data_IF_269043835747
#
_entry.id   IF_269043835747
#
_cell.length_a   1.000
_cell.length_b   1.000
_cell.length_c   1.000
_cell.angle_alpha   90.00
_cell.angle_beta   90.00
_cell.angle_gamma   90.00
#
_symmetry.space_group_name_H-M   'P 1'
#
loop_
_entity.id
_entity.type
_entity.pdbx_description
1 polymer ?
#
# COMPACT_ATOMS: atom_id res chain seq x y z
N UNK A 1 -4.49 -14.83 5.86
CA UNK A 1 -4.20 -16.64 6.02
C UNK A 1 -2.78 -16.57 6.42
N UNK A 2 -3.11 -16.70 7.91
CA UNK A 2 -1.55 -17.19 8.48
C UNK A 2 -0.80 -18.58 8.44
N UNK A 3 -1.24 -19.51 7.98
CA UNK A 3 -1.15 -20.95 7.80
C UNK A 3 -0.14 -20.59 6.46
N UNK A 4 -0.75 -20.05 5.12
CA UNK A 4 0.50 -19.82 4.02
C UNK A 4 1.65 -19.00 4.51
N UNK A 5 1.08 -17.85 4.92
CA UNK A 5 2.60 -17.18 5.61
C UNK A 5 3.66 -17.70 6.65
N UNK A 6 2.85 -18.63 7.44
CA UNK A 6 3.91 -19.24 8.08
C UNK A 6 4.90 -20.13 7.30
N UNK A 7 4.15 -20.91 6.18
CA UNK A 7 5.30 -21.72 5.36
C UNK A 7 6.07 -21.10 4.43
N UNK A 8 5.37 -19.77 3.93
CA UNK A 8 6.55 -19.29 2.98
C UNK A 8 7.80 -18.35 3.67
N UNK A 9 7.55 -17.62 4.79
CA UNK A 9 8.17 -16.82 5.77
C UNK A 9 9.22 -17.82 6.67
N UNK A 10 9.31 -19.24 6.32
CA UNK A 10 9.83 -19.96 7.00
C UNK A 10 9.05 -20.39 8.96
N UNK A 11 7.97 -19.37 9.61
CA UNK A 11 8.41 -19.45 11.12
C UNK A 11 7.71 -21.10 11.35
N UNK A 12 8.63 -21.54 12.23
CA UNK A 12 8.26 -22.67 13.45
C UNK A 12 7.06 -22.76 13.99
N UNK A 13 6.48 -23.23 14.83
CA UNK A 13 5.00 -23.98 15.29
C UNK A 13 5.60 -23.08 17.02
N UNK A 14 6.66 -22.58 17.55
CA UNK A 14 7.25 -22.21 18.49
C UNK A 14 6.94 -20.84 18.08
N UNK A 15 7.52 -20.17 16.58
CA UNK A 15 7.74 -18.51 16.76
C UNK A 15 5.91 -18.29 16.61
N UNK A 16 5.45 -19.06 16.10
CA UNK A 16 3.53 -18.65 16.04
C UNK A 16 3.00 -18.38 17.74
N UNK A 17 3.45 -19.75 17.90
CA UNK A 17 2.89 -19.73 19.63
C UNK A 17 3.14 -18.55 20.48
N UNK A 18 4.21 -18.40 20.12
CA UNK A 18 5.63 -16.95 20.54
C UNK A 18 5.28 -15.81 20.15
N UNK A 19 4.60 -15.82 18.99
CA UNK A 19 4.19 -14.64 18.46
C UNK A 19 2.58 -14.24 19.24
N UNK A 20 1.89 -15.02 19.17
CA UNK A 20 0.04 -15.19 19.64
C UNK A 20 0.21 -14.60 21.02
N UNK A 21 1.36 -15.14 22.03
CA UNK A 21 1.72 -14.79 23.47
C UNK A 21 1.86 -13.41 23.59
N UNK A 22 2.44 -13.26 22.55
CA UNK A 22 3.30 -11.56 23.27
C UNK A 22 1.90 -10.70 22.10
N UNK A 23 0.79 -11.09 21.99
CA UNK A 23 -0.12 -10.62 21.58
C UNK A 23 0.03 -9.92 20.29
N UNK A 24 0.60 -10.40 19.20
CA UNK A 24 0.51 -10.23 17.99
C UNK A 24 -0.44 -10.38 16.95
N UNK A 25 -1.10 -9.25 16.50
CA UNK A 25 -2.02 -9.45 15.19
C UNK A 25 -1.95 -8.76 13.94
N UNK A 26 -2.72 -8.96 13.06
CA UNK A 26 -1.94 -8.83 11.67
C UNK A 26 -2.48 -8.01 11.38
N UNK A 27 -2.68 -6.53 12.19
CA UNK A 27 -2.72 -5.27 12.23
C UNK A 27 -1.88 -4.33 13.35
N UNK A 28 -1.09 -4.95 14.13
CA UNK A 28 -0.53 -4.24 14.90
C UNK A 28 0.83 -3.77 13.66
N UNK A 29 1.80 -2.95 14.83
CA UNK A 29 2.66 -1.80 13.92
C UNK A 29 3.79 -2.96 14.27
N UNK A 30 3.91 -4.57 14.33
CA UNK A 30 5.18 -5.30 14.57
C UNK A 30 5.43 -6.20 13.58
N UNK A 31 5.63 -5.72 11.93
CA UNK A 31 5.78 -6.47 10.79
C UNK A 31 7.02 -7.67 10.61
N UNK A 32 7.93 -7.27 11.91
CA UNK A 32 9.12 -8.07 11.92
C UNK A 32 9.21 -8.62 13.45
N UNK A 33 9.22 -10.00 13.88
CA UNK A 33 9.65 -9.98 15.01
C UNK A 33 10.95 -10.75 14.77
N UNK A 34 11.70 -10.90 15.90
CA UNK A 34 13.18 -11.23 15.98
C UNK A 34 14.06 -11.43 14.50
N UNK A 35 13.51 -10.48 13.73
CA UNK A 35 14.44 -10.50 12.36
C UNK A 35 13.58 -10.89 11.37
N UNK A 36 12.32 -11.83 11.63
CA UNK A 36 11.59 -12.64 10.45
C UNK A 36 10.17 -11.65 10.12
N UNK A 37 9.90 -11.70 8.72
CA UNK A 37 8.60 -10.64 8.78
C UNK A 37 7.64 -11.21 9.24
N UNK A 38 6.42 -10.84 9.35
CA UNK A 38 5.68 -11.99 9.82
C UNK A 38 3.94 -11.81 9.25
N UNK A 39 4.10 -10.88 7.96
CA UNK A 39 3.23 -11.01 7.10
C UNK A 39 3.73 -11.44 5.64
N UNK A 40 3.07 -11.40 4.82
CA UNK A 40 3.13 -11.45 3.33
C UNK A 40 2.13 -10.84 2.34
N UNK A 41 2.79 -10.24 1.20
CA UNK A 41 1.75 -9.35 0.60
C UNK A 41 1.92 -9.97 -0.95
N UNK A 42 0.46 -10.42 -1.31
CA UNK A 42 -0.16 -11.41 -2.47
C UNK A 42 -0.96 -10.35 -3.46
N UNK A 43 -0.32 -10.72 -4.61
CA UNK A 43 -0.90 -9.83 -5.57
C UNK A 43 -1.43 -11.21 -6.08
N UNK A 44 -2.77 -10.46 -7.10
CA UNK A 44 -3.69 -11.38 -8.05
C UNK A 44 -3.73 -10.81 -9.19
N UNK A 45 -3.52 -11.26 -10.32
CA UNK A 45 -4.03 -10.95 -11.45
C UNK A 45 -5.11 -11.72 -12.42
N UNK A 46 -6.38 -10.68 -12.83
CA UNK A 46 -7.15 -10.77 -13.59
C UNK A 46 -7.10 -11.76 -14.88
N UNK A 47 -8.27 -11.95 -15.29
CA UNK A 47 -8.33 -12.75 -16.83
C UNK A 47 -7.43 -11.85 -18.00
N UNK A 48 -7.69 -10.75 -18.18
CA UNK A 48 -7.06 -9.77 -18.83
C UNK A 48 -5.81 -9.34 -18.37
N UNK A 49 -5.32 -9.88 -17.97
CA UNK A 49 -3.76 -9.57 -17.42
C UNK A 49 -2.84 -9.80 -18.01
N UNK A 50 -1.73 -9.25 -18.73
CA UNK A 50 -0.19 -9.88 -19.08
C UNK A 50 0.19 -10.15 -18.49
N UNK A 51 1.68 -10.94 -18.96
CA UNK A 51 2.45 -10.73 -17.92
C UNK A 51 3.42 -9.59 -17.97
N UNK A 52 3.22 -8.44 -19.51
CA UNK A 52 4.30 -7.02 -19.50
C UNK A 52 3.65 -6.53 -18.03
N UNK A 53 1.95 -6.90 -17.87
CA UNK A 53 1.16 -6.07 -16.62
C UNK A 53 2.17 -6.65 -15.15
N UNK A 54 2.53 -7.86 -15.16
CA UNK A 54 3.48 -8.64 -13.82
C UNK A 54 4.89 -7.46 -14.01
N UNK A 55 5.39 -8.30 -15.15
CA UNK A 55 6.88 -7.14 -15.26
C UNK A 55 6.70 -5.90 -14.74
N UNK A 56 5.83 -5.26 -15.48
CA UNK A 56 5.36 -3.42 -14.88
C UNK A 56 5.41 -3.04 -13.39
N UNK A 57 4.46 -4.29 -13.01
CA UNK A 57 4.63 -4.27 -11.70
C UNK A 57 5.39 -4.34 -10.70
N UNK A 58 6.38 -5.52 -11.25
CA UNK A 58 8.03 -5.66 -10.40
C UNK A 58 8.97 -4.73 -10.43
N UNK A 59 8.69 -3.87 -11.80
CA UNK A 59 9.65 -2.40 -11.99
C UNK A 59 8.89 -1.54 -10.87
N UNK A 60 7.36 -1.13 -10.93
CA UNK A 60 7.09 -0.41 -9.73
C UNK A 60 7.75 -0.88 -8.27
N UNK A 61 7.63 -1.97 -7.88
CA UNK A 61 7.96 -2.76 -6.44
C UNK A 61 9.80 -2.04 -6.06
N UNK A 62 10.62 -2.88 -7.24
CA UNK A 62 11.94 -2.41 -7.84
C UNK A 62 12.38 -1.19 -7.20
N UNK A 63 11.87 0.16 -8.03
CA UNK A 63 11.76 1.43 -8.02
C UNK A 63 11.36 2.20 -6.79
N UNK A 64 10.24 1.83 -6.14
CA UNK A 64 9.94 2.63 -4.96
C UNK A 64 10.31 1.85 -3.48
N UNK A 65 10.20 0.78 -3.66
CA UNK A 65 10.30 -0.63 -2.39
C UNK A 65 11.63 -1.19 -2.40
N UNK A 66 12.76 -0.62 -3.22
CA UNK A 66 14.09 -2.11 -3.07
C UNK A 66 14.91 -0.80 -2.44
N UNK A 67 15.88 -0.72 -1.89
CA UNK A 67 16.66 0.47 -1.84
C UNK A 67 18.11 -0.67 -2.45
N UNK A 68 18.62 0.06 -3.75
CA UNK A 68 19.80 -0.20 -4.37
C UNK A 68 20.97 0.22 -3.50
N UNK A 69 21.99 -0.69 -3.14
CA UNK A 69 23.41 -0.93 -2.44
C UNK A 69 24.16 0.81 -3.51
N UNK A 70 24.17 1.61 -2.57
CA UNK A 70 24.81 2.63 -3.40
C UNK A 70 26.65 2.34 -3.82
N UNK A 71 27.09 1.35 -4.71
CA UNK A 71 28.32 1.41 -4.77
C UNK A 71 28.93 2.68 -4.54
N UNK A 72 29.60 2.94 -3.37
CA UNK A 72 30.46 4.16 -3.11
C UNK A 72 31.70 3.87 -3.63
N UNK A 73 31.10 5.13 -4.77
CA UNK A 73 32.57 5.84 -5.75
C UNK A 73 32.40 6.95 -6.20
N UNK A 74 32.58 7.91 -4.94
CA UNK A 74 33.67 9.51 -4.80
C UNK A 74 32.21 10.21 -5.47
N UNK A 75 31.70 10.97 -4.44
CA UNK A 75 31.22 11.82 -5.05
C UNK A 75 30.37 12.66 -6.41
N UNK A 76 29.17 12.81 -6.48
CA UNK A 76 28.62 14.02 -7.24
C UNK A 76 27.02 13.82 -7.34
N UNK A 77 26.31 14.38 -6.06
CA UNK A 77 25.04 15.39 -6.36
C UNK A 77 24.26 14.39 -6.91
N UNK A 78 23.06 14.20 -5.77
CA UNK A 78 21.48 13.31 -5.82
C UNK A 78 20.84 14.33 -6.89
N UNK A 79 20.64 13.72 -8.07
CA UNK A 79 19.87 14.30 -9.60
C UNK A 79 18.45 13.44 -9.19
N UNK A 80 17.68 14.14 -8.74
CA UNK A 80 16.11 14.08 -8.91
C UNK A 80 16.17 13.88 -10.22
N UNK A 81 16.46 13.35 -11.33
CA UNK A 81 16.32 13.41 -12.73
C UNK A 81 14.47 12.38 -12.54
N UNK A 82 13.82 13.51 -13.33
CA UNK A 82 12.63 13.02 -13.43
C UNK A 82 12.47 11.73 -14.37
N UNK A 83 11.25 10.87 -14.44
CA UNK A 83 10.77 9.85 -14.81
C UNK A 83 10.93 10.26 -16.26
N UNK A 84 11.76 9.91 -16.88
CA UNK A 84 11.57 9.64 -18.31
C UNK A 84 11.23 8.24 -18.44
N UNK A 85 10.28 8.39 -18.60
CA UNK A 85 9.33 7.30 -19.20
C UNK A 85 8.84 7.46 -21.03
N UNK A 86 10.43 7.99 -21.18
CA UNK A 86 10.32 7.87 -23.18
C UNK A 86 10.63 6.52 -23.28
N UNK A 87 9.65 5.63 -23.20
CA UNK A 87 9.60 4.07 -24.19
C UNK A 87 9.74 4.34 -25.52
N UNK A 88 10.59 4.63 -25.89
CA UNK A 88 10.69 5.05 -27.53
C UNK A 88 10.62 3.70 -28.80
N UNK A 89 10.32 2.29 -27.68
CA UNK A 89 9.30 1.52 -28.86
C UNK A 89 8.22 0.54 -28.23
N UNK A 90 7.31 1.44 -28.78
CA UNK A 90 6.25 0.86 -29.06
C UNK A 90 4.50 2.06 -29.51
N UNK A 91 4.27 2.44 -30.69
CA UNK A 91 3.21 3.16 -31.53
C UNK A 91 1.95 2.15 -30.42
N UNK A 92 1.94 1.74 -29.36
CA UNK A 92 0.53 0.92 -28.64
C UNK A 92 -0.27 2.02 -28.36
N UNK A 93 -1.52 2.16 -29.19
CA UNK A 93 -2.65 2.90 -29.15
C UNK A 93 -2.63 2.32 -27.76
N UNK A 94 -2.66 3.80 -26.59
CA UNK A 94 -3.01 3.61 -25.84
C UNK A 94 -4.89 3.61 -25.37
N UNK A 95 -5.56 2.76 -25.29
CA UNK A 95 -7.26 2.72 -25.18
C UNK A 95 -6.95 4.21 -24.64
N UNK A 96 -8.46 4.50 -25.18
CA UNK A 96 -9.39 5.92 -24.75
C UNK A 96 -9.47 5.89 -22.75
N UNK A 97 -8.53 5.88 -22.18
CA UNK A 97 -8.96 6.04 -20.57
C UNK A 97 -9.93 7.05 -19.97
N UNK A 98 -10.56 6.68 -20.11
CA UNK A 98 -11.94 7.83 -19.37
C UNK A 98 -12.03 7.92 -17.74
N UNK A 99 -11.87 8.75 -17.12
CA UNK A 99 -12.11 8.56 -15.66
C UNK A 99 -13.95 8.65 -15.94
N UNK A 100 -14.76 7.61 -15.14
CA UNK A 100 -15.85 7.56 -14.94
C UNK A 100 -16.75 8.18 -14.03
N UNK A 101 -16.27 8.10 -13.09
CA UNK A 101 -16.66 8.87 -11.72
C UNK A 101 -15.43 8.91 -10.36
N UNK A 102 -15.42 9.99 -9.71
CA UNK A 102 -14.86 10.40 -8.44
C UNK A 102 -15.17 10.01 -7.15
N UNK A 103 -15.50 9.20 -6.59
CA UNK A 103 -16.07 9.39 -5.07
C UNK A 103 -15.14 9.37 -3.83
N UNK A 104 -15.46 10.55 -2.87
CA UNK A 104 -14.85 10.91 -1.58
C UNK A 104 -15.37 9.59 -0.66
N UNK A 105 -14.34 9.43 -0.12
CA UNK A 105 -14.84 9.05 1.24
C UNK A 105 -14.30 9.78 3.09
N UNK A 106 -14.80 10.78 3.23
CA UNK A 106 -14.62 11.12 4.27
C UNK A 106 -14.51 10.17 5.58
N UNK A 107 -15.01 9.30 5.78
CA UNK A 107 -14.76 7.71 6.67
C UNK A 107 -14.53 6.76 5.70
N UNK A 108 -13.66 5.65 6.16
CA UNK A 108 -13.30 4.99 6.12
C UNK A 108 -14.82 3.66 5.74
N UNK A 109 -15.01 3.26 5.08
CA UNK A 109 -16.37 2.51 4.74
C UNK A 109 -18.09 2.54 5.30
N UNK A 110 -17.82 4.23 5.77
CA UNK A 110 -19.21 5.38 5.00
C UNK A 110 -19.22 5.19 4.01
N UNK A 111 -20.67 5.39 4.09
CA UNK A 111 -21.25 6.18 2.27
C UNK A 111 -20.66 7.35 1.87
N UNK A 112 -19.54 7.29 0.68
CA UNK A 112 -19.34 8.20 0.05
C UNK A 112 -20.05 9.34 -0.84
N UNK A 113 -19.76 10.36 -0.98
CA UNK A 113 -20.34 10.95 -2.22
C UNK A 113 -19.31 11.49 -3.16
N UNK A 114 -19.85 11.51 -4.45
CA UNK A 114 -20.03 11.60 -6.30
C UNK A 114 -19.28 13.00 -6.26
N UNK A 115 -18.11 13.30 -6.78
CA UNK A 115 -17.59 14.36 -7.36
C UNK A 115 -17.74 14.66 -8.66
N UNK A 116 -17.54 15.56 -9.84
CA UNK A 116 -17.26 15.81 -10.66
C UNK A 116 -15.57 15.67 -11.13
N UNK A 117 -15.01 16.64 -10.19
CA UNK A 117 -13.65 16.98 -10.12
C UNK A 117 -13.19 16.93 -8.85
N UNK A 118 -12.04 16.97 -8.84
CA UNK A 118 -10.98 16.95 -7.40
C UNK A 118 -9.61 17.63 -6.90
N UNK A 119 -9.24 18.03 -6.60
CA UNK A 119 -7.66 18.80 -6.72
C UNK A 119 -6.40 18.22 -6.10
N UNK A 120 -5.72 17.83 -7.45
CA UNK A 120 -4.57 17.74 -6.89
C UNK A 120 -3.71 18.25 -6.55
N UNK A 121 -2.29 17.67 -5.40
CA UNK A 121 -1.41 17.85 -4.56
C UNK A 121 -0.52 17.14 -4.87
N UNK A 122 1.00 17.81 -4.92
CA UNK A 122 1.79 17.07 -5.17
C UNK A 122 2.12 15.58 -4.22
N UNK A 123 1.51 15.19 -3.23
CA UNK A 123 1.62 13.93 -3.01
C UNK A 123 -0.38 12.99 -3.14
N UNK A 124 -0.74 13.54 -4.10
CA UNK A 124 -2.04 12.92 -5.12
C UNK A 124 -3.54 13.77 -4.51
N UNK A 125 -4.71 13.25 -4.79
CA UNK A 125 -5.90 13.98 -4.03
C UNK A 125 -5.72 15.04 -2.90
N UNK A 126 -6.01 16.03 -3.00
CA UNK A 126 -5.91 17.01 -1.71
C UNK A 126 -7.27 16.25 -0.62
N UNK A 127 -5.97 16.00 0.49
CA UNK A 127 -6.81 15.75 1.90
C UNK A 127 -6.94 14.15 1.95
N UNK A 128 -6.55 13.37 0.74
CA UNK A 128 -6.65 12.34 0.87
C UNK A 128 -5.40 11.97 2.18
N UNK A 129 -6.11 10.75 3.22
CA UNK A 129 -5.47 10.68 4.20
C UNK A 129 -4.62 11.50 5.01
N UNK A 130 -5.02 12.78 4.94
CA UNK A 130 -4.30 13.60 5.62
C UNK A 130 -4.72 14.32 6.82
N UNK A 131 -5.98 13.70 7.28
CA UNK A 131 -6.85 13.54 8.33
C UNK A 131 -7.42 12.45 9.64
N UNK A 132 -7.35 12.41 11.07
CA UNK A 132 -8.28 11.32 11.44
C UNK A 132 -8.89 12.12 12.47
N UNK A 133 -10.27 11.05 12.40
CA UNK A 133 -10.68 11.25 13.75
C UNK A 133 -10.47 11.22 15.23
N UNK A 134 -10.41 12.28 16.37
CA UNK A 134 -9.80 11.69 17.45
C UNK A 134 -10.84 11.75 18.47
N UNK A 135 -11.13 11.05 19.41
CA UNK A 135 -11.84 11.40 20.39
C UNK A 135 -11.67 12.27 21.60
N UNK A 136 -13.22 12.41 22.26
CA UNK A 136 -12.50 13.21 23.45
C UNK A 136 -11.02 13.14 24.91
N UNK A 137 -11.04 11.98 24.57
CA UNK A 137 -9.87 11.54 25.11
C UNK A 137 -8.46 11.41 24.77
N UNK A 138 -8.52 11.76 23.67
CA UNK A 138 -7.23 12.59 22.88
C UNK A 138 -6.99 11.18 21.57
N UNK A 139 -7.57 10.12 21.96
CA UNK A 139 -7.24 8.47 21.70
C UNK A 139 -7.83 8.93 19.96
N UNK A 140 -6.78 8.17 18.93
CA UNK A 140 -7.57 8.14 17.74
C UNK A 140 -8.29 6.88 17.37
N UNK A 141 -9.47 7.58 16.60
CA UNK A 141 -10.47 6.73 16.29
C UNK A 141 -10.29 6.15 15.20
N UNK A 142 -10.57 4.53 14.87
CA UNK A 142 -10.45 3.92 14.44
C UNK A 142 -11.97 2.82 13.32
N UNK A 143 -12.20 2.50 12.68
CA UNK A 143 -13.31 1.34 12.71
C UNK A 143 -13.03 0.18 13.59
N UNK A 144 -11.81 -0.13 13.79
CA UNK A 144 -11.76 -1.34 14.37
C UNK A 144 -12.15 -1.09 15.99
N UNK A 145 -11.20 0.01 16.59
CA UNK A 145 -11.42 0.64 17.56
C UNK A 145 -12.56 0.94 18.16
N UNK A 146 -13.42 1.28 17.39
CA UNK A 146 -14.77 2.05 17.87
C UNK A 146 -16.46 0.88 16.90
N UNK A 147 -16.21 0.20 17.83
CA UNK A 147 -17.71 -0.84 17.87
C UNK A 147 -18.58 -0.20 18.97
N UNK A 148 -20.05 0.35 19.15
CA UNK A 148 -20.59 0.68 17.69
C UNK A 148 -20.91 1.57 17.42
N UNK A 149 -20.68 2.46 16.34
CA UNK A 149 -20.91 3.31 14.97
C UNK A 149 -22.09 3.36 14.00
N UNK A 150 -22.95 2.17 14.54
CA UNK A 150 -24.28 1.53 13.72
C UNK A 150 -25.65 1.86 14.63
N UNK A 151 -26.25 2.57 13.84
CA UNK A 151 -27.51 3.03 13.37
C UNK A 151 -28.02 3.69 14.81
N UNK A 152 -28.61 5.09 14.79
CA UNK A 152 -29.76 5.31 15.33
C UNK A 152 -30.57 6.11 13.73
#
# INVERSE_FOLDING_TARGET
NPGACAKYLGLSHSDLVSNFEAGHVCWDDNDVIKGKPTGAVRISFGYISTYQDAEEFLKFLQSSFVSKPIASSNGHTLSMNTLNLVDNQSQQVVPDVRLKSIIIYPVKSCQGFSVQSWPLAAGGLKYDREWLLQGSGGEILTQKKSWPLSAH
#
